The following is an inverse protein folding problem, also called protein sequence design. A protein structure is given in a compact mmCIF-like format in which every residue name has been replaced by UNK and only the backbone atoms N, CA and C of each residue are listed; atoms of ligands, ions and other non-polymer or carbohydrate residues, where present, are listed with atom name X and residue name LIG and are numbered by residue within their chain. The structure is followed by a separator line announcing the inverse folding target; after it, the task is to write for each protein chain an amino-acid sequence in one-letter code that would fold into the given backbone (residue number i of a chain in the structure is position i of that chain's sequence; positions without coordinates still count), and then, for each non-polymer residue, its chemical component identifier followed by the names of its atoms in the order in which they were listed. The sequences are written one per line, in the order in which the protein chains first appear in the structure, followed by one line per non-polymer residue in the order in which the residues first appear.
data_IF_075238564325
#
_entry.id   IF_075238564325
#
_cell.length_a   1.000
_cell.length_b   1.000
_cell.length_c   1.000
_cell.angle_alpha   90.00
_cell.angle_beta   90.00
_cell.angle_gamma   90.00
#
_symmetry.space_group_name_H-M   'P 1'
#
loop_
_entity.id
_entity.type
_entity.pdbx_description
1 polymer ?
#
# COMPACT_ATOMS: atom_id res chain seq x y z
N UNK A 1 -6.39 -6.74 -25.56
CA UNK A 1 -7.07 -6.50 -26.49
C UNK A 1 -8.53 -6.76 -26.89
N UNK A 2 -9.41 -5.54 -26.56
CA UNK A 2 -10.42 -5.76 -26.59
C UNK A 2 -11.54 -4.56 -26.24
N UNK A 3 -10.48 -3.34 -26.50
CA UNK A 3 -11.37 -2.34 -26.42
C UNK A 3 -11.82 -1.04 -27.68
N UNK A 4 -11.16 -1.73 -28.72
CA UNK A 4 -11.48 -1.15 -29.83
C UNK A 4 -12.87 -1.80 -30.48
N UNK A 5 -13.68 -1.55 -30.25
CA UNK A 5 -15.61 -1.95 -31.44
C UNK A 5 -15.28 -0.57 -31.88
N UNK A 6 -15.97 -0.59 -33.12
CA UNK A 6 -15.87 0.49 -34.26
C UNK A 6 -16.95 1.10 -33.75
N UNK A 7 -17.92 1.32 -33.27
CA UNK A 7 -19.13 2.01 -32.09
C UNK A 7 -19.09 2.69 -30.58
N UNK A 8 -18.13 2.86 -30.17
CA UNK A 8 -17.76 3.67 -29.15
C UNK A 8 -17.82 5.14 -29.73
N UNK A 9 -18.82 5.73 -29.51
CA UNK A 9 -19.17 7.07 -29.39
C UNK A 9 -17.86 7.87 -28.66
N UNK A 10 -17.39 8.24 -29.49
CA UNK A 10 -16.10 9.41 -28.85
C UNK A 10 -16.43 10.29 -27.64
N UNK A 11 -15.81 9.99 -26.52
CA UNK A 11 -16.15 10.38 -25.35
C UNK A 11 -15.54 12.22 -25.25
N UNK A 12 -15.93 13.15 -25.93
CA UNK A 12 -15.61 14.25 -25.86
C UNK A 12 -15.63 14.77 -24.21
N UNK A 13 -13.89 14.91 -23.86
CA UNK A 13 -13.82 15.47 -22.50
C UNK A 13 -12.71 16.85 -22.61
N UNK A 14 -12.49 17.15 -22.00
CA UNK A 14 -11.72 18.69 -21.85
C UNK A 14 -10.02 18.07 -21.13
N UNK A 15 -9.16 18.47 -21.30
CA UNK A 15 -8.08 17.89 -21.44
C UNK A 15 -7.57 17.73 -19.93
N UNK A 16 -8.09 18.31 -18.52
CA UNK A 16 -7.72 18.54 -17.58
C UNK A 16 -8.76 17.49 -16.87
N UNK A 17 -9.82 17.03 -17.13
CA UNK A 17 -10.43 15.89 -16.82
C UNK A 17 -9.88 14.73 -17.11
N UNK A 18 -9.07 14.46 -18.25
CA UNK A 18 -8.50 13.51 -18.59
C UNK A 18 -7.88 12.22 -17.55
N UNK A 19 -7.26 13.40 -16.92
CA UNK A 19 -6.37 11.86 -15.68
C UNK A 19 -7.61 11.41 -14.89
N UNK A 20 -8.72 12.17 -14.36
CA UNK A 20 -9.76 11.39 -13.52
C UNK A 20 -10.51 10.52 -14.03
N UNK A 21 -10.64 10.52 -15.36
CA UNK A 21 -11.45 9.60 -16.17
C UNK A 21 -10.22 8.02 -16.35
N UNK A 22 -9.41 8.49 -16.44
CA UNK A 22 -8.46 7.69 -16.46
C UNK A 22 -8.37 6.52 -15.14
N UNK A 23 -7.95 7.37 -14.03
CA UNK A 23 -7.83 7.20 -12.83
C UNK A 23 -9.18 5.86 -12.64
N UNK A 24 -10.37 6.59 -12.56
CA UNK A 24 -11.53 5.63 -12.77
C UNK A 24 -11.89 4.36 -13.51
N UNK A 25 -10.95 5.00 -14.95
CA UNK A 25 -11.37 3.45 -15.47
C UNK A 25 -10.11 2.34 -15.32
N UNK A 26 -9.22 2.87 -14.71
CA UNK A 26 -7.94 1.85 -14.21
C UNK A 26 -8.17 1.29 -12.18
N UNK A 27 -9.33 2.05 -12.07
CA UNK A 27 -9.84 1.30 -10.66
C UNK A 27 -10.25 0.27 -10.75
N UNK A 28 -9.74 -0.97 -10.09
CA UNK A 28 -10.02 -2.38 -9.95
C UNK A 28 -9.30 -3.13 -10.91
N UNK A 29 -8.57 -2.91 -11.49
CA UNK A 29 -7.63 -3.55 -12.93
C UNK A 29 -6.94 -3.87 -12.30
N UNK A 30 -6.81 -5.17 -12.06
CA UNK A 30 -5.84 -5.89 -11.44
C UNK A 30 -4.98 -6.44 -12.75
N UNK A 31 -3.57 -6.17 -11.94
CA UNK A 31 -2.67 -6.35 -13.40
C UNK A 31 -1.70 -7.52 -12.92
N UNK A 32 -2.32 -8.78 -13.68
CA UNK A 32 -1.36 -10.43 -13.17
C UNK A 32 -0.29 -10.12 -13.10
N UNK A 33 0.34 -10.74 -12.05
CA UNK A 33 1.97 -10.74 -11.60
C UNK A 33 2.61 -11.27 -12.87
N UNK A 34 3.86 -10.80 -13.10
CA UNK A 34 4.26 -11.20 -14.72
C UNK A 34 4.62 -12.59 -14.26
N UNK A 35 4.51 -13.78 -15.14
CA UNK A 35 5.50 -15.10 -15.27
C UNK A 35 6.78 -14.88 -15.23
N UNK A 36 7.32 -15.20 -14.16
CA UNK A 36 8.46 -15.46 -13.49
C UNK A 36 9.34 -14.78 -11.82
N UNK A 37 8.15 -14.25 -11.33
CA UNK A 37 8.30 -14.15 -9.80
C UNK A 37 9.08 -15.81 -9.50
N UNK A 38 9.56 -15.88 -8.57
CA UNK A 38 10.41 -16.89 -8.19
C UNK A 38 9.33 -17.79 -7.25
N UNK A 39 9.29 -18.73 -7.81
CA UNK A 39 8.15 -19.77 -7.49
C UNK A 39 8.29 -20.20 -5.98
N UNK A 40 9.56 -19.93 -4.81
CA UNK A 40 9.39 -19.49 -3.34
C UNK A 40 9.03 -18.66 -2.78
N UNK A 41 8.57 -17.67 -3.84
CA UNK A 41 8.36 -16.08 -3.04
C UNK A 41 6.72 -15.84 -2.87
N UNK A 42 5.83 -15.65 -2.11
CA UNK A 42 3.88 -15.54 -2.07
C UNK A 42 3.99 -14.67 -1.51
N UNK A 43 3.38 -13.41 -2.07
CA UNK A 43 2.40 -12.40 -1.86
C UNK A 43 1.39 -12.59 -1.31
N UNK A 44 0.98 -12.84 0.05
CA UNK A 44 -0.84 -12.86 0.04
C UNK A 44 -1.45 -12.18 1.07
N UNK A 45 -3.29 -11.98 1.01
CA UNK A 45 -3.48 -11.07 2.24
C UNK A 45 -3.86 -12.20 2.81
N UNK A 46 -4.48 -11.84 4.15
CA UNK A 46 -4.75 -12.13 5.67
C UNK A 46 -5.49 -13.72 4.90
N UNK A 47 -6.37 -13.47 4.21
CA UNK A 47 -6.93 -14.91 3.71
C UNK A 47 -6.43 -15.76 2.97
N UNK A 48 -5.16 -15.61 2.10
CA UNK A 48 -5.04 -16.67 1.12
C UNK A 48 -3.86 -17.03 2.42
N UNK A 49 -3.11 -16.34 3.10
CA UNK A 49 -2.33 -16.70 3.90
C UNK A 49 -2.71 -17.64 5.03
N UNK A 50 -4.14 -17.79 5.12
CA UNK A 50 -4.36 -18.82 6.39
C UNK A 50 -4.19 -20.09 5.44
N UNK A 51 -4.07 -20.97 6.42
CA UNK A 51 -3.33 -22.46 6.43
C UNK A 51 -2.12 -22.50 5.41
N UNK A 52 -1.22 -21.74 5.30
CA UNK A 52 -0.17 -21.70 4.51
C UNK A 52 1.13 -21.93 5.67
N UNK A 53 1.75 -22.70 4.88
CA UNK A 53 3.24 -22.97 5.90
C UNK A 53 4.40 -22.81 4.98
N UNK A 54 5.19 -21.88 5.61
CA UNK A 54 6.64 -21.21 4.72
C UNK A 54 7.82 -21.28 5.85
N UNK A 55 9.15 -21.61 5.25
CA UNK A 55 10.23 -21.37 6.42
C UNK A 55 10.23 -19.87 6.91
N UNK A 56 9.55 -19.01 6.16
CA UNK A 56 9.70 -17.29 6.23
C UNK A 56 8.77 -16.69 6.48
N UNK A 57 8.27 -15.96 7.69
CA UNK A 57 6.40 -15.13 7.22
C UNK A 57 7.18 -13.85 7.53
N UNK A 58 6.74 -12.81 6.28
CA UNK A 58 6.62 -11.87 6.46
C UNK A 58 5.97 -11.08 6.75
N UNK A 59 5.62 -10.65 8.15
CA UNK A 59 4.01 -9.30 8.10
C UNK A 59 4.75 -8.12 7.89
N UNK A 60 3.91 -6.92 6.69
CA UNK A 60 3.95 -6.07 6.55
C UNK A 60 3.22 -5.24 6.87
N UNK A 61 3.43 -4.13 7.35
CA UNK A 61 2.74 -2.67 7.58
C UNK A 61 1.96 -2.91 9.07
N UNK A 62 2.50 -3.56 9.89
CA UNK A 62 2.11 -3.63 11.19
C UNK A 62 2.23 -1.86 11.96
N UNK A 63 1.63 -1.09 10.95
CA UNK A 63 0.73 0.29 11.28
C UNK A 63 -0.99 0.27 12.21
N UNK A 64 -0.82 1.32 12.91
CA UNK A 64 -2.48 1.28 13.41
C UNK A 64 -3.23 1.93 11.88
N UNK A 65 -4.76 0.85 12.20
CA UNK A 65 -5.78 1.08 10.69
C UNK A 65 -5.28 0.20 9.59
N UNK A 66 -4.10 -0.24 9.77
CA UNK A 66 -3.74 -1.16 8.78
C UNK A 66 -3.77 -2.42 9.52
N UNK A 67 -3.48 -3.17 10.46
CA UNK A 67 -3.36 -4.49 11.35
C UNK A 67 -3.80 -3.64 12.78
N UNK A 68 -5.68 -3.82 13.08
CA UNK A 68 -6.47 -4.07 12.22
C UNK A 68 -6.68 -3.09 11.46
N UNK A 69 -7.40 -3.67 9.92
CA UNK A 69 -7.87 -2.56 9.54
C UNK A 69 -9.25 -1.79 9.99
N UNK A 70 -9.50 -0.32 10.20
CA UNK A 70 -10.68 0.05 10.10
C UNK A 70 -11.99 -0.59 10.21
N UNK A 71 -12.59 -0.51 11.20
CA UNK A 71 -14.13 -1.04 10.81
C UNK A 71 -14.88 -0.07 10.54
N UNK A 72 -15.39 -0.14 8.91
CA UNK A 72 -15.86 0.57 8.62
C UNK A 72 -17.45 0.24 9.04
N UNK A 73 -17.96 1.70 9.64
CA UNK A 73 -20.07 1.19 10.04
C UNK A 73 -20.35 1.41 8.48
N UNK A 74 -21.08 0.64 8.37
CA UNK A 74 -22.28 0.86 7.21
C UNK A 74 -23.01 2.37 7.05
N UNK A 75 -23.05 3.04 6.69
CA UNK A 75 -23.67 4.24 6.52
C UNK A 75 -25.45 4.27 6.29
N UNK A 76 -25.43 3.41 6.52
CA UNK A 76 -27.06 2.75 5.87
C UNK A 76 -27.70 1.93 6.91
N UNK A 77 -27.15 1.01 7.53
CA UNK A 77 -27.14 0.21 8.29
C UNK A 77 -26.68 0.09 9.97
N UNK A 78 -27.08 0.92 11.06
CA UNK A 78 -27.18 0.72 12.30
C UNK A 78 -26.55 -0.92 12.56
N UNK A 79 -25.98 -1.08 14.04
CA UNK A 79 -25.99 -2.02 14.51
C UNK A 79 -26.97 -2.95 14.83
N UNK A 80 -28.14 -2.37 15.44
CA UNK A 80 -29.11 -2.57 15.83
C UNK A 80 -30.48 -3.92 14.47
N UNK A 81 -30.08 -2.55 13.44
CA UNK A 81 -30.59 -3.01 12.40
C UNK A 81 -30.23 -4.69 11.50
N UNK A 82 -28.73 -4.63 11.85
CA UNK A 82 -27.70 -5.64 10.83
C UNK A 82 -27.94 -6.77 11.95
N UNK A 83 -28.05 -7.01 13.20
CA UNK A 83 -28.47 -7.63 14.19
C UNK A 83 -29.95 -8.11 13.93
N UNK A 84 -30.85 -7.12 13.44
CA UNK A 84 -32.25 -7.96 13.34
C UNK A 84 -32.20 -8.73 11.80
N UNK A 85 -31.31 -8.36 11.11
CA UNK A 85 -31.54 -8.63 9.74
C UNK A 85 -30.59 -9.56 9.72
N UNK A 86 -30.13 -10.52 11.33
CA UNK A 86 -29.05 -11.64 10.76
C UNK A 86 -27.65 -11.45 10.20
N UNK A 87 -27.38 -10.22 10.03
CA UNK A 87 -26.13 -10.09 9.78
C UNK A 87 -24.75 -10.24 10.71
N UNK A 88 -23.47 -10.14 10.71
CA UNK A 88 -22.39 -10.14 11.01
C UNK A 88 -22.21 -9.10 11.39
N UNK A 89 -22.05 -9.03 13.20
CA UNK A 89 -21.23 -7.81 13.94
C UNK A 89 -20.19 -7.25 13.05
N UNK A 90 -19.26 -5.98 12.61
CA UNK A 90 -18.47 -5.55 12.00
C UNK A 90 -17.34 -6.05 13.05
N UNK A 91 -17.40 -5.93 14.58
CA UNK A 91 -16.45 -6.93 15.38
C UNK A 91 -16.10 -7.96 15.38
N UNK A 92 -16.67 -9.05 14.35
CA UNK A 92 -16.26 -10.27 14.17
C UNK A 92 -14.87 -10.31 13.24
N UNK A 93 -15.22 -9.22 12.41
CA UNK A 93 -13.41 -9.05 11.18
C UNK A 93 -12.57 -8.55 12.33
N UNK A 94 -12.85 -8.03 13.40
CA UNK A 94 -11.71 -7.59 13.84
C UNK A 94 -11.10 -8.81 14.95
N UNK A 95 -12.18 -9.98 15.68
CA UNK A 95 -11.51 -11.34 16.06
C UNK A 95 -10.93 -11.69 15.01
N UNK A 96 -11.26 -12.18 13.56
CA UNK A 96 -10.90 -12.78 12.53
C UNK A 96 -9.61 -12.76 12.31
N UNK A 97 -8.95 -10.90 12.28
CA UNK A 97 -7.78 -10.39 11.76
C UNK A 97 -7.21 -10.82 13.12
N UNK A 98 -7.34 -10.43 14.14
CA UNK A 98 -6.75 -11.13 15.53
C UNK A 98 -5.97 -12.86 15.44
N UNK A 99 -7.15 -13.50 15.13
CA UNK A 99 -6.75 -14.53 14.79
C UNK A 99 -5.36 -15.01 13.44
N UNK A 100 -5.79 -14.81 12.38
CA UNK A 100 -4.98 -14.02 11.59
C UNK A 100 -3.47 -13.89 11.91
N UNK A 101 -3.68 -12.82 12.57
CA UNK A 101 -1.94 -12.29 13.11
C UNK A 101 -1.56 -13.14 13.89
N UNK A 102 -2.33 -13.94 15.09
CA UNK A 102 -2.28 -14.73 15.58
C UNK A 102 -1.30 -15.99 15.09
N UNK A 103 -2.27 -16.79 13.86
CA UNK A 103 -1.51 -17.68 12.97
C UNK A 103 -0.41 -17.77 12.40
N UNK A 104 -0.05 -16.03 11.85
CA UNK A 104 1.04 -15.90 11.04
C UNK A 104 2.00 -16.05 12.18
N UNK A 105 2.06 -15.34 13.20
CA UNK A 105 3.04 -15.21 14.35
C UNK A 105 3.39 -16.96 14.70
N UNK A 106 2.93 -18.09 14.59
CA UNK A 106 3.10 -19.14 14.98
C UNK A 106 4.45 -19.69 13.95
N UNK A 107 4.78 -19.37 12.81
CA UNK A 107 5.16 -19.89 12.02
C UNK A 107 6.27 -20.03 12.61
N UNK A 108 7.58 -20.61 11.98
CA UNK A 108 8.70 -21.59 12.64
C UNK A 108 9.81 -20.03 12.68
N UNK A 109 9.41 -19.22 11.37
CA UNK A 109 10.53 -17.77 11.50
C UNK A 109 9.75 -16.63 11.39
N UNK A 110 9.85 -15.35 11.67
CA UNK A 110 8.87 -14.65 11.51
C UNK A 110 9.25 -13.49 11.26
N UNK A 111 9.06 -12.63 10.36
CA UNK A 111 9.90 -10.99 10.63
C UNK A 111 8.44 -10.07 10.59
N UNK A 112 8.63 -9.06 11.22
CA UNK A 112 7.42 -8.06 11.55
C UNK A 112 7.88 -6.91 11.10
N UNK A 113 7.26 -5.68 10.26
CA UNK A 113 7.70 -4.74 9.58
C UNK A 113 6.33 -4.21 9.81
N UNK A 114 6.95 -2.09 9.90
CA UNK A 114 5.91 -1.37 9.97
C UNK A 114 6.83 0.17 9.15
N UNK A 115 6.03 0.64 8.82
CA UNK A 115 6.41 1.98 8.68
C UNK A 115 6.82 3.02 9.48
N UNK A 116 7.67 3.86 10.04
CA UNK A 116 7.94 4.70 10.54
C UNK A 116 6.97 6.18 10.50
N UNK A 117 7.11 6.22 8.77
CA UNK A 117 6.22 7.47 7.93
C UNK A 117 5.72 6.79 7.00
N UNK A 118 4.49 7.44 6.74
CA UNK A 118 3.61 7.57 5.48
C UNK A 118 3.31 8.60 5.22
N UNK A 119 3.80 8.49 3.93
CA UNK A 119 3.17 10.38 3.21
C UNK A 119 3.85 11.69 4.22
N UNK A 120 4.87 11.34 4.45
CA UNK A 120 5.78 12.67 5.39
C UNK A 120 5.23 12.15 6.59
N UNK A 121 4.31 11.71 7.12
CA UNK A 121 3.04 11.70 8.45
C UNK A 121 3.62 10.09 9.32
N UNK A 122 4.39 10.71 10.86
CA UNK A 122 5.09 10.16 11.36
C UNK A 122 3.43 8.47 11.74
N UNK A 123 3.64 7.61 11.91
CA UNK A 123 2.90 6.43 11.67
C UNK A 123 2.70 5.61 13.29
N UNK A 124 1.75 5.36 14.06
CA UNK A 124 1.60 4.43 14.99
C UNK A 124 1.82 2.96 14.61
N UNK A 125 2.51 2.42 15.79
CA UNK A 125 2.33 0.42 15.56
C UNK A 125 1.09 0.29 15.78
N UNK A 126 0.61 -1.16 15.12
CA UNK A 126 -0.62 -1.46 15.36
C UNK A 126 -0.26 -1.81 16.69
N UNK A 127 -1.69 -1.98 17.42
CA UNK A 127 -2.12 -2.45 19.09
C UNK A 127 -1.84 -3.85 19.15
N UNK A 128 -1.74 -4.95 17.96
CA UNK A 128 -1.06 -6.15 18.67
C UNK A 128 0.46 -6.38 18.46
N UNK A 129 1.17 -5.34 17.65
CA UNK A 129 2.32 -5.35 17.90
C UNK A 129 2.97 -4.98 19.06
N UNK A 130 2.23 -3.84 19.56
CA UNK A 130 2.48 -3.13 20.69
C UNK A 130 2.23 -4.04 22.28
N UNK A 131 1.26 -4.94 22.19
CA UNK A 131 0.77 -5.77 23.10
C UNK A 131 1.88 -7.06 23.08
N UNK A 132 2.39 -7.21 22.11
CA UNK A 132 3.88 -8.64 21.43
C UNK A 132 4.88 -8.20 22.23
N UNK A 133 5.33 -6.71 21.97
CA UNK A 133 6.36 -6.28 22.32
C UNK A 133 6.15 -6.13 24.01
N UNK A 134 4.39 -5.76 24.59
CA UNK A 134 4.72 -5.25 26.20
C UNK A 134 4.41 -7.20 26.95
N UNK A 135 4.23 -7.74 26.35
CA UNK A 135 4.20 -9.10 26.67
C UNK A 135 5.86 -9.82 26.59
N UNK A 136 6.89 -9.27 25.48
CA UNK A 136 7.57 -9.94 25.55
C UNK A 136 8.95 -9.20 26.53
N UNK A 137 8.22 -7.87 27.18
CA UNK A 137 9.00 -7.15 28.04
C UNK A 137 10.15 -6.58 27.51
N UNK A 138 10.82 -5.35 28.40
CA UNK A 138 11.85 -4.73 27.25
C UNK A 138 13.28 -4.97 26.53
N UNK A 139 13.17 -6.18 27.61
CA UNK A 139 15.17 -6.69 26.89
C UNK A 139 14.82 -7.31 25.75
N UNK A 140 13.63 -8.44 25.77
CA UNK A 140 13.17 -9.19 24.58
C UNK A 140 12.60 -8.13 23.45
N UNK A 141 12.23 -7.30 23.64
CA UNK A 141 11.68 -6.44 22.63
C UNK A 141 12.57 -5.66 22.07
N UNK A 142 13.68 -5.46 22.81
CA UNK A 142 15.38 -4.86 22.29
C UNK A 142 16.04 -5.27 21.44
N UNK A 143 16.25 -6.82 21.93
CA UNK A 143 16.84 -7.95 21.41
C UNK A 143 16.41 -8.20 20.06
N UNK A 144 14.97 -8.53 19.81
CA UNK A 144 14.03 -8.33 18.87
C UNK A 144 14.41 -7.36 17.26
N UNK A 145 14.56 -6.03 18.19
CA UNK A 145 14.54 -4.61 17.07
C UNK A 145 16.24 -4.81 16.67
N UNK A 146 17.34 -5.02 18.05
CA UNK A 146 18.71 -5.26 17.00
C UNK A 146 18.39 -6.86 15.56
N UNK A 147 17.85 -7.80 16.22
CA UNK A 147 17.78 -8.66 15.49
C UNK A 147 17.38 -8.16 13.88
N UNK A 148 16.28 -7.14 14.03
CA UNK A 148 15.96 -6.62 12.87
C UNK A 148 16.74 -5.97 11.96
N UNK A 149 17.62 -5.13 12.91
CA UNK A 149 18.50 -4.27 12.09
C UNK A 149 19.28 -4.81 10.60
N UNK A 150 19.75 -5.35 10.35
CA UNK A 150 19.98 -6.20 9.17
C UNK A 150 19.05 -6.12 8.15
N UNK A 151 17.70 -6.24 8.10
CA UNK A 151 16.85 -6.30 7.18
C UNK A 151 16.67 -4.57 6.95
N UNK A 152 17.02 -3.90 7.69
CA UNK A 152 16.88 -2.41 7.55
C UNK A 152 18.60 -1.95 6.69
N UNK A 153 19.19 -2.67 6.74
CA UNK A 153 20.60 -2.46 5.99
C UNK A 153 20.34 -2.71 4.69
N UNK A 154 19.62 -4.15 4.82
CA UNK A 154 19.30 -4.67 3.43
C UNK A 154 18.84 -3.86 2.27
N UNK A 155 17.76 -3.01 3.26
CA UNK A 155 16.93 -2.33 2.57
C UNK A 155 17.25 -0.83 1.49
N UNK A 156 18.12 -0.42 3.23
CA UNK A 156 19.21 1.18 2.30
C UNK A 156 20.12 0.85 1.41
N UNK A 157 20.41 -0.68 1.38
CA UNK A 157 21.54 -1.18 0.69
C UNK A 157 21.14 -1.22 -1.16
N UNK A 158 19.59 -1.30 -1.10
CA UNK A 158 19.01 -1.52 -2.35
C UNK A 158 18.65 -0.02 -3.11
N UNK A 159 17.98 0.78 -1.79
CA UNK A 159 17.98 2.69 -2.48
C UNK A 159 19.51 2.92 -2.28
N UNK A 160 20.59 2.30 -2.14
CA UNK A 160 21.79 3.39 -2.39
C UNK A 160 21.81 2.99 -4.31
N UNK A 161 22.15 3.61 -4.90
CA UNK A 161 22.72 3.72 -6.27
C UNK A 161 24.10 4.21 -6.13
N UNK A 162 24.61 2.84 -6.88
CA UNK A 162 26.50 2.90 -6.47
C UNK A 162 27.51 3.65 -7.74
N UNK A 163 26.74 4.59 -8.18
CA UNK A 163 27.14 6.26 -9.16
C UNK A 163 25.57 6.79 -9.42
N UNK A 164 25.20 7.87 -8.55
CA UNK A 164 24.33 9.14 -8.79
C UNK A 164 24.48 8.85 -10.74
N UNK A 165 23.86 9.13 -11.36
CA UNK A 165 23.74 9.78 -13.18
C UNK A 165 23.21 10.41 -12.82
N UNK A 166 23.90 11.99 -12.88
CA UNK A 166 22.79 13.39 -12.85
C UNK A 166 22.16 13.19 -14.13
N UNK A 167 20.91 13.16 -14.05
CA UNK A 167 19.78 13.13 -15.08
C UNK A 167 19.89 15.73 -15.79
N UNK A 168 20.50 14.68 -16.78
CA UNK A 168 20.26 16.46 -17.07
C UNK A 168 19.01 17.35 -17.47
N UNK A 169 19.02 18.45 -16.62
CA UNK A 169 17.51 18.87 -16.59
C UNK A 169 16.84 19.17 -18.27
N UNK A 170 15.61 18.97 -18.33
CA UNK A 170 15.21 18.69 -19.67
C UNK A 170 15.27 20.38 -20.28
N UNK A 171 15.40 20.88 -20.97
CA UNK A 171 15.86 22.09 -22.30
C UNK A 171 14.96 22.08 -23.05
N UNK A 172 13.28 22.07 -23.01
CA UNK A 172 12.32 21.87 -24.07
C UNK A 172 12.95 23.36 -24.95
N UNK A 173 12.82 22.85 -26.46
CA UNK A 173 12.81 24.22 -27.26
C UNK A 173 12.34 24.11 -28.13
N UNK A 174 10.75 24.53 -27.81
CA UNK A 174 9.33 24.50 -29.06
C UNK A 174 10.13 25.14 -30.14
N UNK A 175 9.50 24.78 -31.24
CA UNK A 175 9.62 25.22 -32.31
C UNK A 175 9.26 26.91 -32.12
N UNK A 176 9.96 27.87 -33.16
CA UNK A 176 9.02 29.42 -32.64
C UNK A 176 7.59 29.60 -33.45
N UNK A 177 6.96 28.60 -34.04
CA UNK A 177 5.72 28.87 -34.22
C UNK A 177 4.67 27.81 -32.98
N UNK A 178 5.59 27.15 -32.21
CA UNK A 178 4.71 26.75 -31.05
C UNK A 178 4.55 27.98 -29.47
N UNK A 179 5.56 28.94 -29.29
CA UNK A 179 5.57 29.48 -28.43
C UNK A 179 4.57 30.93 -28.35
N UNK A 180 4.27 30.43 -27.43
CA UNK A 180 3.25 31.62 -26.82
C UNK A 180 3.38 33.35 -27.35
N UNK A 181 3.05 33.62 -28.33
CA UNK A 181 3.41 35.03 -28.63
C UNK A 181 3.05 36.75 -27.58
N UNK A 182 2.40 35.99 -27.03
CA UNK A 182 2.11 36.95 -25.54
C UNK A 182 1.94 36.35 -23.77
N UNK A 183 2.71 36.99 -23.33
CA UNK A 183 2.63 36.03 -21.94
C UNK A 183 2.37 37.25 -21.35
N UNK A 184 1.13 37.16 -20.15
CA UNK A 184 1.24 38.09 -18.47
C UNK A 184 2.23 37.72 -17.83
N UNK A 185 2.20 38.84 -17.04
CA UNK A 185 3.26 38.80 -16.07
C UNK A 185 3.48 37.75 -15.04
N UNK A 186 1.97 37.14 -14.96
CA UNK A 186 2.14 35.82 -13.70
C UNK A 186 2.41 34.45 -14.55
N UNK A 187 2.70 34.71 -16.08
CA UNK A 187 3.20 33.50 -17.01
C UNK A 187 4.73 33.46 -16.69
N UNK A 188 5.24 34.87 -17.11
CA UNK A 188 6.60 34.70 -16.72
C UNK A 188 7.07 34.51 -15.55
N UNK A 189 6.86 34.84 -14.61
CA UNK A 189 6.89 34.24 -13.37
C UNK A 189 7.16 32.74 -12.96
N UNK A 190 6.02 32.15 -13.64
CA UNK A 190 5.95 30.99 -13.37
C UNK A 190 6.79 29.86 -14.63
N UNK A 191 7.06 30.70 -15.73
CA UNK A 191 8.30 30.32 -16.69
C UNK A 191 9.62 29.57 -15.77
#
# INVERSE_FOLDING_TARGET
AGLMSDDAEALEMAGYEYPGFLDATMAGVGVPARPGSDPRLFIWGTLEARLQIVDLMVLGGLDEGVWPSETRTDPWLSRSMRAELGLEAPERKLGQSAHDFTSALSAGKVVVTRAERRGGTPTVAARWLQRLLARLGKSEAKALGVRGLRYLDWARALDRTARPVPVRRPEPLPPLKARPRRLSVTEIETL
#
